data_IF_691299519539
#
_entry.id   IF_691299519539
#
_cell.length_a   1.000
_cell.length_b   1.000
_cell.length_c   1.000
_cell.angle_alpha   90.00
_cell.angle_beta   90.00
_cell.angle_gamma   90.00
#
_symmetry.space_group_name_H-M   'P 1'
#
loop_
_entity.id
_entity.type
_entity.pdbx_description
1 polymer ?
#
# COMPACT_ATOMS: atom_id res chain seq x y z
N UNK A 1 -18.21 30.88 -31.45
CA UNK A 1 -19.45 30.96 -32.44
C UNK A 1 -20.25 30.19 -31.80
N UNK A 2 -21.79 30.09 -31.06
CA UNK A 2 -22.71 30.07 -32.41
C UNK A 2 -22.90 28.90 -32.92
N UNK A 3 -24.00 27.97 -32.70
CA UNK A 3 -25.40 28.24 -32.31
C UNK A 3 -25.98 26.84 -31.95
N UNK A 4 -26.91 26.48 -31.12
CA UNK A 4 -28.40 27.03 -31.06
C UNK A 4 -29.55 26.28 -32.40
N UNK A 5 -30.49 25.76 -32.01
CA UNK A 5 -31.80 25.53 -30.79
C UNK A 5 -32.55 24.77 -31.26
N UNK A 6 -33.77 24.15 -31.12
CA UNK A 6 -34.74 24.55 -30.16
C UNK A 6 -35.68 23.41 -29.90
N UNK A 7 -37.06 23.21 -29.21
CA UNK A 7 -37.53 24.77 -28.27
C UNK A 7 -38.49 23.60 -27.45
N UNK A 8 -39.61 24.48 -26.51
CA UNK A 8 -40.60 24.74 -26.52
C UNK A 8 -41.82 23.98 -26.69
N UNK A 9 -42.75 23.89 -25.79
CA UNK A 9 -43.41 24.41 -24.55
C UNK A 9 -44.62 23.92 -23.72
N UNK A 10 -45.45 24.13 -23.10
CA UNK A 10 -46.39 24.92 -22.60
C UNK A 10 -46.83 24.44 -21.16
N UNK A 11 -47.39 24.99 -20.00
CA UNK A 11 -47.61 26.71 -19.84
C UNK A 11 -48.39 27.37 -19.24
N UNK A 12 -48.69 28.17 -18.35
CA UNK A 12 -49.71 28.58 -17.47
C UNK A 12 -50.71 27.44 -16.35
N UNK A 13 -51.23 28.04 -15.46
CA UNK A 13 -51.39 29.82 -14.76
C UNK A 13 -52.19 29.67 -13.62
N UNK A 14 -51.81 31.28 -12.77
CA UNK A 14 -52.79 31.38 -11.45
C UNK A 14 -53.58 32.14 -11.23
N UNK A 15 -53.80 32.92 -10.41
CA UNK A 15 -54.04 33.25 -9.22
C UNK A 15 -54.75 33.83 -8.23
N UNK A 16 -54.67 34.44 -7.14
CA UNK A 16 -55.91 34.59 -6.17
C UNK A 16 -55.21 34.52 -4.83
N UNK A 17 -54.95 35.71 -3.67
CA UNK A 17 -56.40 36.67 -3.12
C UNK A 17 -57.23 36.25 -2.21
N UNK A 18 -57.48 36.70 -0.83
CA UNK A 18 -57.31 37.61 -0.59
C UNK A 18 -58.12 38.00 1.30
N UNK A 19 -57.63 38.93 2.04
CA UNK A 19 -58.21 39.79 2.97
C UNK A 19 -58.60 38.76 4.43
N UNK A 20 -58.26 38.84 5.28
CA UNK A 20 -58.29 39.79 6.28
C UNK A 20 -59.81 39.02 7.86
N UNK A 21 -59.72 39.51 8.77
CA UNK A 21 -61.19 39.66 9.71
C UNK A 21 -60.60 39.50 10.91
N UNK A 22 -60.92 39.90 12.38
CA UNK A 22 -60.36 39.52 13.74
C UNK A 22 -61.84 39.71 14.32
N UNK A 23 -62.39 39.30 15.26
CA UNK A 23 -62.74 39.64 16.56
C UNK A 23 -64.14 38.79 17.30
N UNK A 24 -64.22 38.51 18.36
CA UNK A 24 -65.10 37.81 19.06
C UNK A 24 -64.64 37.19 20.46
N UNK A 25 -65.01 37.84 21.37
CA UNK A 25 -64.37 36.70 22.66
C UNK A 25 -65.71 36.93 23.43
N UNK A 26 -65.51 35.93 24.86
CA UNK A 26 -66.96 35.89 25.68
C UNK A 26 -67.45 34.23 25.64
N UNK A 27 -67.63 33.82 26.80
CA UNK A 27 -69.34 33.07 26.80
C UNK A 27 -68.73 32.14 27.67
N UNK A 28 -69.07 31.87 29.33
CA UNK A 28 -68.58 30.92 30.23
C UNK A 28 -69.71 29.64 29.86
N UNK A 29 -69.27 28.43 30.39
CA UNK A 29 -69.84 27.60 31.39
C UNK A 29 -69.04 26.26 31.41
N UNK A 30 -68.89 26.04 33.05
CA UNK A 30 -67.99 24.92 32.91
C UNK A 30 -69.11 23.54 33.45
N UNK A 31 -68.22 22.25 33.25
CA UNK A 31 -68.72 21.15 34.15
C UNK A 31 -67.53 20.61 34.41
N UNK A 32 -67.13 19.28 35.35
CA UNK A 32 -66.25 19.08 34.80
C UNK A 32 -66.38 17.12 35.01
N UNK A 33 -65.89 16.24 34.03
CA UNK A 33 -65.95 15.28 33.78
C UNK A 33 -64.28 14.17 34.14
N UNK A 34 -64.22 13.61 35.12
CA UNK A 34 -63.09 12.96 34.66
C UNK A 34 -61.75 12.13 33.53
N UNK A 35 -61.00 12.71 34.77
CA UNK A 35 -59.62 11.97 33.87
C UNK A 35 -59.81 10.49 33.42
N UNK A 36 -59.29 10.22 32.20
CA UNK A 36 -59.25 9.09 32.86
C UNK A 36 -57.71 8.45 32.91
N UNK A 37 -58.31 7.77 34.18
CA UNK A 37 -57.15 6.71 34.64
C UNK A 37 -57.45 5.92 33.88
N UNK A 38 -56.54 5.28 32.73
CA UNK A 38 -56.73 4.28 32.45
C UNK A 38 -55.84 3.20 33.39
N UNK A 39 -56.79 2.29 33.87
CA UNK A 39 -56.59 0.70 35.32
C UNK A 39 -56.13 0.11 34.55
N UNK A 40 -54.24 -0.08 35.14
CA UNK A 40 -53.57 -1.22 34.88
C UNK A 40 -54.18 -1.98 35.97
N UNK A 41 -54.98 -2.80 35.22
CA UNK A 41 -55.04 -3.87 35.96
C UNK A 41 -54.40 -4.95 36.72
N UNK A 42 -54.20 -4.94 38.30
CA UNK A 42 -52.79 -5.75 38.88
C UNK A 42 -53.13 -7.38 38.98
N UNK A 43 -54.30 -7.45 38.03
CA UNK A 43 -54.41 -9.30 37.85
C UNK A 43 -54.84 -9.75 36.24
N UNK A 44 -53.91 -8.59 35.74
CA UNK A 44 -53.78 -8.85 34.39
C UNK A 44 -52.82 -10.06 34.57
N UNK A 45 -52.60 -11.06 33.37
CA UNK A 45 -52.01 -11.98 33.47
C UNK A 45 -50.65 -11.32 32.83
N UNK A 46 -48.92 -11.12 33.37
CA UNK A 46 -48.14 -10.75 33.10
C UNK A 46 -47.42 -11.49 31.94
N UNK A 47 -47.89 -12.89 31.87
CA UNK A 47 -47.51 -13.80 30.32
C UNK A 47 -48.62 -13.86 29.87
N UNK A 48 -49.20 -13.35 29.27
CA UNK A 48 -50.13 -13.47 28.13
C UNK A 48 -50.30 -14.16 27.01
N UNK A 49 -48.83 -14.31 26.54
CA UNK A 49 -48.72 -14.99 25.25
C UNK A 49 -47.92 -16.30 25.62
N UNK A 50 -48.23 -17.62 24.98
CA UNK A 50 -47.17 -18.65 25.84
C UNK A 50 -46.16 -18.70 25.00
N UNK A 51 -45.85 -18.41 24.18
CA UNK A 51 -44.69 -18.67 23.53
C UNK A 51 -44.01 -18.31 23.80
N UNK A 52 -42.21 -18.63 23.66
CA UNK A 52 -40.77 -18.41 24.44
C UNK A 52 -40.17 -17.24 23.60
N UNK A 53 -39.01 -16.48 24.38
CA UNK A 53 -38.56 -15.33 23.44
C UNK A 53 -37.85 -15.67 22.56
N UNK A 54 -37.62 -15.07 21.39
CA UNK A 54 -36.92 -15.55 20.13
C UNK A 54 -36.45 -13.70 20.01
N UNK A 55 -35.05 -14.27 19.18
CA UNK A 55 -34.46 -13.07 18.13
C UNK A 55 -35.11 -12.54 17.16
N UNK A 56 -34.83 -11.54 16.81
CA UNK A 56 -35.69 -10.74 15.61
C UNK A 56 -35.04 -10.10 14.39
N UNK A 57 -33.55 -9.43 15.03
CA UNK A 57 -32.41 -9.33 14.05
C UNK A 57 -32.35 -10.31 13.28
N UNK A 58 -31.32 -10.04 12.10
CA UNK A 58 -30.88 -11.13 11.08
C UNK A 58 -29.88 -11.66 12.36
N UNK A 59 -29.69 -13.37 11.98
CA UNK A 59 -28.26 -14.22 12.35
C UNK A 59 -27.95 -15.16 10.94
N UNK A 60 -27.92 -14.57 10.03
CA UNK A 60 -27.37 -15.03 9.13
C UNK A 60 -25.63 -14.51 9.18
N UNK A 61 -25.05 -15.53 8.73
CA UNK A 61 -23.33 -15.38 8.97
C UNK A 61 -22.62 -13.85 8.87
N UNK A 62 -21.80 -13.61 9.52
CA UNK A 62 -21.46 -12.33 9.58
C UNK A 62 -19.63 -12.73 8.76
N UNK A 63 -19.52 -12.01 7.41
CA UNK A 63 -18.41 -11.68 6.68
C UNK A 63 -17.93 -10.87 7.80
N UNK A 64 -15.90 -11.30 7.52
CA UNK A 64 -15.24 -10.71 7.81
C UNK A 64 -14.40 -10.51 6.42
N UNK A 65 -14.12 -9.12 6.58
CA UNK A 65 -13.22 -8.30 5.45
C UNK A 65 -11.67 -8.79 5.72
N UNK A 66 -10.52 -8.75 5.04
CA UNK A 66 -9.48 -8.67 4.67
C UNK A 66 -8.97 -7.36 6.13
N UNK A 67 -8.41 -7.43 7.19
CA UNK A 67 -7.88 -6.77 8.35
C UNK A 67 -9.51 -6.42 9.16
N UNK A 68 -9.76 -6.85 9.58
CA UNK A 68 -11.41 -7.05 10.49
C UNK A 68 -11.04 -7.79 11.83
N UNK A 69 -10.51 -6.60 12.41
CA UNK A 69 -9.97 -7.06 14.17
C UNK A 69 -11.25 -7.16 14.45
N UNK A 70 -12.47 -5.95 14.52
CA UNK A 70 -13.77 -6.80 15.50
C UNK A 70 -15.17 -5.77 14.57
N UNK A 71 -16.16 -6.42 14.92
CA UNK A 71 -17.07 -6.32 14.18
C UNK A 71 -18.42 -6.17 15.63
N UNK A 72 -19.45 -5.43 15.55
CA UNK A 72 -20.34 -4.91 15.93
C UNK A 72 -21.90 -4.99 15.69
N UNK A 73 -22.50 -5.25 16.36
CA UNK A 73 -24.25 -5.46 15.68
C UNK A 73 -24.73 -5.15 17.05
N UNK A 74 -26.16 -4.95 16.59
CA UNK A 74 -27.51 -5.04 17.93
C UNK A 74 -28.20 -6.84 17.60
N UNK A 75 -28.35 -7.01 18.60
CA UNK A 75 -29.16 -8.12 19.10
C UNK A 75 -30.49 -7.86 19.37
N UNK A 76 -31.59 -7.71 18.87
CA UNK A 76 -32.82 -7.33 18.61
C UNK A 76 -33.68 -8.58 19.18
N UNK A 77 -34.78 -8.49 20.29
CA UNK A 77 -35.41 -9.60 20.61
C UNK A 77 -36.76 -9.03 20.54
N UNK A 78 -37.82 -9.58 20.16
CA UNK A 78 -39.59 -9.91 20.36
C UNK A 78 -40.01 -9.29 21.29
N UNK A 79 -39.50 -8.85 22.23
CA UNK A 79 -39.65 -8.47 24.06
C UNK A 79 -38.64 -7.98 24.33
N UNK A 80 -39.01 -7.79 25.93
CA UNK A 80 -37.90 -7.74 26.56
C UNK A 80 -37.74 -9.49 27.30
N UNK A 81 -36.04 -9.02 27.20
CA UNK A 81 -35.15 -10.52 28.12
C UNK A 81 -34.27 -10.31 29.42
N UNK A 82 -34.05 -10.82 29.89
CA UNK A 82 -33.10 -10.91 30.99
C UNK A 82 -32.00 -11.62 30.44
N UNK A 83 -30.64 -11.29 30.32
CA UNK A 83 -29.59 -12.03 29.77
C UNK A 83 -28.45 -12.67 30.80
N UNK A 84 -28.13 -13.60 31.11
CA UNK A 84 -27.36 -13.93 32.88
C UNK A 84 -26.09 -13.74 32.37
N UNK A 85 -25.16 -13.18 33.10
CA UNK A 85 -23.76 -13.39 32.95
C UNK A 85 -23.11 -14.43 32.46
N UNK A 86 -22.48 -14.48 31.10
CA UNK A 86 -22.08 -15.81 30.56
C UNK A 86 -23.04 -16.32 28.81
N UNK A 87 -24.73 -15.64 29.20
CA UNK A 87 -25.09 -16.13 27.74
C UNK A 87 -24.73 -15.50 26.71
N UNK A 88 -23.52 -15.07 26.52
CA UNK A 88 -22.89 -14.47 25.48
C UNK A 88 -21.57 -15.15 25.57
N UNK A 89 -21.78 -16.01 24.00
CA UNK A 89 -20.35 -17.18 24.44
C UNK A 89 -19.78 -16.37 22.90
N UNK A 90 -18.21 -16.58 22.54
CA UNK A 90 -17.93 -17.03 21.20
C UNK A 90 -16.78 -17.62 21.63
N UNK A 91 -16.16 -18.51 20.34
CA UNK A 91 -15.57 -19.28 20.03
C UNK A 91 -14.15 -18.96 19.21
N UNK A 92 -12.76 -20.04 18.95
CA UNK A 92 -12.20 -19.18 18.47
C UNK A 92 -11.05 -18.29 18.95
N UNK A 93 -11.34 -18.32 20.16
CA UNK A 93 -10.42 -16.89 21.13
C UNK A 93 -10.34 -15.42 21.01
N UNK A 94 -11.50 -15.25 19.97
CA UNK A 94 -11.89 -13.49 20.42
C UNK A 94 -12.65 -13.63 21.51
N UNK A 95 -12.84 -12.21 21.89
CA UNK A 95 -13.47 -11.62 23.20
C UNK A 95 -15.24 -10.79 22.93
N UNK A 96 -15.99 -11.19 23.44
CA UNK A 96 -17.16 -10.85 23.54
C UNK A 96 -17.12 -9.21 24.44
N UNK A 97 -16.91 -8.03 24.32
CA UNK A 97 -17.44 -6.77 24.59
C UNK A 97 -19.29 -6.33 24.36
N UNK A 98 -19.96 -6.48 24.94
CA UNK A 98 -21.14 -6.23 25.60
C UNK A 98 -21.52 -5.42 27.11
N UNK A 99 -22.98 -4.95 26.53
CA UNK A 99 -23.12 -4.33 28.34
C UNK A 99 -23.35 -5.24 29.19
N UNK A 100 -22.99 -5.36 30.36
CA UNK A 100 -23.16 -5.16 31.88
C UNK A 100 -24.00 -6.34 32.34
N UNK A 101 -23.92 -7.98 31.73
CA UNK A 101 -24.79 -8.59 32.38
C UNK A 101 -24.68 -8.96 33.78
N UNK A 102 -25.55 -9.45 34.49
CA UNK A 102 -27.48 -9.61 33.76
C UNK A 102 -27.99 -8.31 33.46
N UNK A 103 -28.52 -8.07 32.52
CA UNK A 103 -29.24 -7.01 32.21
C UNK A 103 -30.34 -7.49 31.35
N UNK A 104 -31.56 -6.48 31.37
CA UNK A 104 -33.02 -6.73 31.39
C UNK A 104 -33.13 -5.41 29.67
N UNK A 105 -33.42 -5.78 28.66
CA UNK A 105 -33.40 -5.15 27.60
C UNK A 105 -34.33 -5.63 26.39
N UNK A 106 -34.81 -5.44 25.33
CA UNK A 106 -35.42 -6.00 23.90
C UNK A 106 -34.04 -5.71 23.11
N UNK A 107 -33.33 -4.98 23.36
CA UNK A 107 -32.37 -4.75 21.93
C UNK A 107 -30.77 -4.66 22.75
N UNK A 108 -29.35 -5.85 22.28
CA UNK A 108 -28.48 -5.67 22.86
C UNK A 108 -26.97 -5.16 21.74
N UNK A 109 -26.55 -4.54 22.17
CA UNK A 109 -25.57 -4.09 21.13
C UNK A 109 -24.09 -5.11 21.89
N UNK A 110 -23.78 -6.07 20.68
CA UNK A 110 -22.18 -6.62 20.77
C UNK A 110 -21.82 -6.17 19.85
N UNK A 111 -20.31 -6.17 20.37
CA UNK A 111 -18.97 -6.20 19.68
C UNK A 111 -17.96 -7.90 20.11
N UNK A 112 -17.70 -7.84 18.97
CA UNK A 112 -16.48 -9.19 18.67
C UNK A 112 -15.09 -8.30 18.45
N UNK A 113 -14.23 -8.73 19.48
CA UNK A 113 -12.87 -8.54 19.36
C UNK A 113 -12.13 -9.12 19.52
N UNK A 114 -10.93 -9.25 18.69
CA UNK A 114 -9.46 -10.04 18.64
C UNK A 114 -10.19 -11.11 17.51
N UNK A 115 -11.05 -10.51 16.48
CA UNK A 115 -11.07 -11.17 15.26
C UNK A 115 -9.39 -11.35 14.40
N UNK A 116 -9.49 -12.87 13.40
CA UNK A 116 -8.61 -12.76 12.49
C UNK A 116 -9.19 -13.18 11.32
N UNK A 117 -9.34 -12.53 10.25
CA UNK A 117 -10.15 -12.84 9.16
C UNK A 117 -10.11 -14.33 8.48
N UNK A 118 -8.64 -14.45 9.24
CA UNK A 118 -8.20 -16.15 8.35
C UNK A 118 -8.83 -17.39 9.12
N UNK A 119 -9.18 -17.02 10.39
CA UNK A 119 -10.08 -18.11 11.33
C UNK A 119 -11.69 -17.86 11.13
N UNK A 120 -12.22 -18.83 11.46
CA UNK A 120 -13.79 -18.80 11.71
C UNK A 120 -14.64 -19.01 13.26
N UNK A 121 -15.06 -18.35 13.76
CA UNK A 121 -15.77 -17.92 15.09
C UNK A 121 -17.11 -18.45 14.85
N UNK A 122 -17.53 -18.70 16.14
CA UNK A 122 -19.03 -19.10 16.15
C UNK A 122 -19.11 -18.13 17.64
N UNK A 123 -20.00 -17.23 17.60
CA UNK A 123 -20.54 -16.33 18.27
C UNK A 123 -22.06 -16.77 19.15
N UNK A 124 -22.59 -17.47 19.85
CA UNK A 124 -23.29 -18.13 20.40
C UNK A 124 -24.37 -17.22 21.70
N UNK A 125 -25.44 -16.97 21.44
CA UNK A 125 -26.37 -16.74 22.47
C UNK A 125 -27.06 -18.21 23.33
N UNK A 126 -27.01 -18.11 24.56
CA UNK A 126 -27.05 -19.25 25.17
C UNK A 126 -28.50 -19.16 25.52
N UNK A 127 -29.14 -20.54 25.18
CA UNK A 127 -30.85 -19.97 25.63
C UNK A 127 -30.88 -20.43 27.11
N UNK A 128 -29.99 -20.88 27.36
CA UNK A 128 -30.06 -21.30 28.95
C UNK A 128 -29.93 -20.00 29.73
N UNK A 129 -29.52 -18.88 29.14
CA UNK A 129 -29.05 -17.70 29.97
C UNK A 129 -30.29 -16.51 29.73
N UNK A 130 -30.90 -16.76 28.59
CA UNK A 130 -31.95 -16.13 28.60
C UNK A 130 -33.65 -16.46 28.75
N UNK A 131 -34.08 -14.98 29.75
CA UNK A 131 -35.36 -15.35 30.42
C UNK A 131 -35.95 -14.39 30.14
N UNK A 132 -37.45 -14.75 30.04
CA UNK A 132 -38.39 -13.52 29.52
C UNK A 132 -39.14 -13.04 31.28
N UNK A 133 -39.67 -12.41 31.16
CA UNK A 133 -40.24 -11.70 32.69
C UNK A 133 -41.01 -12.46 33.54
N UNK A 134 -41.67 -14.11 32.31
CA UNK A 134 -41.82 -15.20 33.04
C UNK A 134 -40.89 -16.21 33.56
N UNK A 135 -39.69 -16.09 33.56
CA UNK A 135 -39.15 -16.95 33.27
C UNK A 135 -38.85 -17.97 32.40
N UNK A 136 -39.12 -18.09 30.96
CA UNK A 136 -39.10 -18.68 29.93
C UNK A 136 -37.79 -18.38 29.68
N UNK A 137 -37.21 -19.57 29.38
CA UNK A 137 -36.27 -19.70 28.20
C UNK A 137 -36.46 -20.03 26.97
N UNK A 138 -35.34 -19.30 25.84
CA UNK A 138 -35.76 -19.64 24.57
C UNK A 138 -35.64 -20.58 24.03
N UNK A 139 -36.04 -21.26 22.70
CA UNK A 139 -36.60 -22.55 22.61
C UNK A 139 -35.09 -23.52 22.41
N UNK A 140 -34.01 -22.58 21.69
CA UNK A 140 -32.90 -23.12 21.19
C UNK A 140 -31.64 -22.14 21.24
N UNK A 141 -30.27 -22.37 21.42
CA UNK A 141 -29.18 -21.32 21.72
C UNK A 141 -29.06 -21.22 20.29
N UNK A 142 -28.47 -19.88 20.03
CA UNK A 142 -28.82 -18.94 18.29
C UNK A 142 -26.63 -18.96 18.61
N UNK A 143 -26.55 -19.68 17.29
CA UNK A 143 -25.33 -19.52 16.74
C UNK A 143 -25.00 -18.85 15.36
N UNK A 144 -24.24 -17.73 15.59
CA UNK A 144 -24.16 -16.71 14.60
C UNK A 144 -22.36 -17.16 13.95
N UNK A 145 -22.24 -17.44 13.21
CA UNK A 145 -20.74 -17.68 12.40
C UNK A 145 -20.34 -16.66 12.15
N UNK A 146 -19.10 -16.32 12.25
CA UNK A 146 -18.14 -14.90 11.56
C UNK A 146 -17.21 -16.10 10.69
N UNK A 147 -17.12 -15.75 9.39
CA UNK A 147 -16.49 -16.30 8.86
C UNK A 147 -15.98 -15.13 7.58
N UNK A 148 -14.49 -15.34 7.58
CA UNK A 148 -13.63 -14.77 5.92
C UNK A 148 -14.15 -14.95 4.56
N UNK A 149 -14.78 -14.07 4.28
CA UNK A 149 -15.43 -13.57 3.14
C UNK A 149 -14.56 -12.85 1.73
N UNK A 150 -13.79 -14.19 1.23
CA UNK A 150 -12.77 -13.61 -0.12
C UNK A 150 -13.47 -13.18 -1.49
N UNK A 151 -14.96 -13.80 -1.47
CA UNK A 151 -15.53 -13.00 -2.93
C UNK A 151 -15.68 -11.91 -3.03
N UNK A 152 -14.93 -11.66 -4.51
CA UNK A 152 -14.11 -10.17 -5.00
C UNK A 152 -13.93 -9.62 -4.05
N UNK A 153 -12.49 -10.55 -3.54
CA UNK A 153 -11.30 -9.45 -2.89
C UNK A 153 -10.22 -9.07 -4.14
N UNK A 154 -9.12 -8.32 -4.44
CA UNK A 154 -8.40 -7.60 -5.14
C UNK A 154 -7.00 -8.25 -4.34
N UNK A 155 -5.69 -8.24 -5.28
CA UNK A 155 -4.58 -8.32 -4.69
C UNK A 155 -4.15 -6.98 -3.86
N UNK A 156 -3.71 -6.71 -2.69
CA UNK A 156 -3.40 -5.60 -2.27
C UNK A 156 -2.55 -4.94 -2.74
N UNK A 157 -2.75 -3.42 -2.89
CA UNK A 157 -1.59 -2.76 -3.94
C UNK A 157 -1.08 -1.63 -2.70
N UNK A 158 0.20 -1.18 -3.21
CA UNK A 158 1.06 -0.41 -2.13
C UNK A 158 0.82 1.12 -3.24
N UNK A 159 0.54 2.41 -2.35
CA UNK A 159 0.10 3.50 -2.08
C UNK A 159 1.02 4.34 -1.80
N UNK A 160 2.38 3.54 -1.29
CA UNK A 160 3.55 4.58 -1.09
C UNK A 160 4.32 5.25 -2.54
N UNK A 161 5.16 5.82 -2.54
CA UNK A 161 6.15 6.79 -3.91
C UNK A 161 6.68 5.35 -4.27
N UNK A 162 7.09 5.14 -5.63
CA UNK A 162 8.21 3.99 -5.73
C UNK A 162 9.66 4.96 -6.19
N UNK A 163 10.14 5.99 -4.91
CA UNK A 163 10.88 6.51 -4.76
C UNK A 163 11.16 7.45 -3.73
N UNK A 164 12.28 7.81 -2.76
CA UNK A 164 12.25 8.38 -2.19
C UNK A 164 13.96 9.44 -2.41
N UNK A 165 13.40 10.80 -3.34
CA UNK A 165 15.41 11.45 -3.66
C UNK A 165 15.26 12.25 -1.79
N UNK A 166 16.55 12.27 -1.76
CA UNK A 166 16.87 13.17 -0.12
C UNK A 166 18.44 13.94 -0.61
N UNK A 167 18.08 14.51 0.36
CA UNK A 167 19.38 15.37 0.23
C UNK A 167 20.19 14.60 0.23
N UNK A 168 21.84 15.15 -0.51
CA UNK A 168 23.35 14.85 -0.94
C UNK A 168 23.64 14.31 0.24
N UNK A 169 24.01 13.05 0.60
CA UNK A 169 24.69 12.55 2.26
C UNK A 169 24.30 12.40 3.29
N UNK A 170 22.99 12.36 3.29
CA UNK A 170 21.97 11.86 4.07
C UNK A 170 22.26 10.42 4.69
N UNK A 171 22.71 10.09 5.81
CA UNK A 171 23.32 8.17 6.14
C UNK A 171 22.04 7.76 6.66
N UNK A 172 20.71 8.01 6.99
CA UNK A 172 20.27 7.29 7.73
C UNK A 172 18.61 8.49 7.34
N UNK A 173 18.14 7.26 7.41
CA UNK A 173 16.31 7.85 7.37
C UNK A 173 15.11 7.00 7.96
N UNK A 174 14.20 7.21 7.64
CA UNK A 174 13.02 6.27 7.88
C UNK A 174 11.91 6.47 6.95
N UNK A 175 11.13 5.43 6.23
CA UNK A 175 10.41 5.53 4.97
C UNK A 175 9.08 4.78 5.36
N UNK A 176 8.06 5.00 5.11
CA UNK A 176 6.47 4.03 5.24
C UNK A 176 6.32 3.68 3.86
N UNK A 177 6.27 2.58 4.27
CA UNK A 177 5.67 1.55 3.01
C UNK A 177 4.21 1.26 3.44
N UNK A 178 3.05 1.45 3.02
CA UNK A 178 1.89 1.69 3.00
C UNK A 178 0.82 1.00 1.65
N UNK A 179 -0.58 0.22 2.17
CA UNK A 179 -0.94 -0.39 1.20
C UNK A 179 -1.86 0.00 1.25
N UNK A 180 -3.33 -0.05 0.29
CA UNK A 180 -4.69 0.05 0.33
C UNK A 180 -5.87 -0.62 1.35
N UNK A 181 -5.07 -1.66 1.80
CA UNK A 181 -5.74 -2.44 3.06
C UNK A 181 -4.66 -2.61 4.42
N UNK A 182 -5.01 -3.59 5.33
CA UNK A 182 -4.38 -4.03 6.02
C UNK A 182 -3.94 -5.69 5.24
N UNK A 183 -2.51 -5.62 5.54
CA UNK A 183 -1.56 -6.59 5.03
C UNK A 183 -0.71 -7.56 6.27
N UNK A 184 -0.72 -8.96 6.43
CA UNK A 184 0.21 -9.34 7.11
C UNK A 184 1.36 -9.15 6.10
N UNK A 185 2.71 -8.93 6.77
CA UNK A 185 4.18 -9.39 6.43
C UNK A 185 4.35 -10.11 6.80
N UNK A 186 5.50 -11.01 6.03
CA UNK A 186 5.96 -12.46 6.82
C UNK A 186 7.35 -11.61 7.67
N UNK A 187 8.09 -12.89 8.46
CA UNK A 187 9.14 -12.96 8.58
C UNK A 187 10.51 -12.25 7.44
N UNK A 188 11.01 -11.20 6.78
CA UNK A 188 11.92 -11.21 5.96
C UNK A 188 11.29 -10.71 4.72
N UNK A 189 9.76 -10.27 4.74
CA UNK A 189 9.12 -9.73 3.36
C UNK A 189 9.97 -8.69 3.05
N UNK A 190 10.66 -7.61 3.76
CA UNK A 190 10.99 -6.27 3.74
C UNK A 190 12.51 -6.56 3.21
N UNK A 191 13.64 -6.07 2.63
CA UNK A 191 14.70 -6.47 2.30
C UNK A 191 15.55 -5.50 1.81
N UNK A 192 16.83 -4.76 1.82
CA UNK A 192 17.43 -4.18 1.04
C UNK A 192 17.82 -4.92 -0.16
N UNK A 193 17.65 -4.85 -1.43
CA UNK A 193 18.27 -5.60 -2.98
C UNK A 193 19.25 -4.62 -3.57
N UNK A 194 19.39 -3.57 -3.46
CA UNK A 194 20.65 -2.84 -3.82
C UNK A 194 21.19 -1.81 -3.11
N UNK A 195 22.52 -1.37 -3.05
CA UNK A 195 22.83 -0.25 -2.35
C UNK A 195 23.68 -0.56 -1.25
N UNK A 196 24.09 0.00 -0.39
CA UNK A 196 25.17 0.26 1.13
C UNK A 196 24.37 0.17 2.23
N UNK A 197 23.01 0.14 2.65
CA UNK A 197 22.21 0.57 3.36
C UNK A 197 21.54 -1.01 4.15
N UNK A 198 21.36 -0.25 5.45
CA UNK A 198 20.73 -1.53 6.32
C UNK A 198 19.82 -1.44 6.99
N UNK A 199 18.74 -2.29 6.80
CA UNK A 199 17.76 -2.13 7.98
C UNK A 199 17.76 -1.98 9.36
N UNK A 200 17.27 -1.24 10.02
CA UNK A 200 17.41 -0.87 11.59
C UNK A 200 16.27 -1.22 12.53
N UNK A 201 15.60 -1.01 11.85
CA UNK A 201 14.29 -1.69 12.28
C UNK A 201 12.79 -1.55 11.42
N UNK A 202 12.13 -2.24 11.25
CA UNK A 202 10.91 -2.20 11.15
C UNK A 202 9.41 -2.21 11.83
N UNK A 203 8.53 -1.11 11.98
CA UNK A 203 7.95 -0.70 13.13
C UNK A 203 6.05 -0.95 11.71
N UNK A 204 5.68 -1.94 12.42
CA UNK A 204 5.47 -3.20 13.19
C UNK A 204 6.60 -3.73 13.07
N UNK A 205 6.87 -5.03 13.85
CA UNK A 205 8.18 -5.56 13.75
C UNK A 205 7.84 -6.89 13.15
N UNK A 206 8.23 -7.38 12.47
CA UNK A 206 7.80 -8.68 11.02
C UNK A 206 7.70 -10.01 12.52
N UNK A 207 6.92 -10.65 12.10
CA UNK A 207 5.84 -10.91 11.19
C UNK A 207 4.76 -10.10 11.67
N UNK A 208 3.96 -9.35 11.49
CA UNK A 208 2.85 -8.58 11.59
C UNK A 208 1.97 -8.18 10.50
N UNK A 209 0.44 -7.65 11.51
CA UNK A 209 -0.34 -7.27 10.13
C UNK A 209 -0.44 -5.96 10.53
N UNK A 210 -0.67 -5.27 9.00
CA UNK A 210 -0.54 -3.51 9.18
C UNK A 210 -1.27 -2.94 7.90
N UNK A 211 -1.57 -1.76 7.86
CA UNK A 211 -1.77 -0.91 6.34
C UNK A 211 -0.59 -0.15 5.93
N UNK A 212 0.33 0.00 6.94
CA UNK A 212 1.91 0.76 7.39
C UNK A 212 2.81 0.28 7.92
N UNK A 213 3.91 0.07 7.24
CA UNK A 213 5.37 -0.30 7.87
C UNK A 213 6.14 0.64 7.76
N UNK A 214 6.25 1.39 8.79
CA UNK A 214 7.59 2.72 8.96
C UNK A 214 9.04 1.47 8.92
N UNK A 215 10.07 1.84 8.44
CA UNK A 215 11.22 1.08 8.14
C UNK A 215 11.88 2.09 8.06
N UNK A 216 13.44 1.86 9.00
CA UNK A 216 14.70 3.16 9.58
C UNK A 216 15.37 1.87 8.92
N UNK A 217 16.38 2.99 7.93
CA UNK A 217 17.43 2.83 7.05
C UNK A 217 19.00 3.08 8.22
N UNK A 218 20.08 3.14 8.04
CA UNK A 218 21.68 3.13 8.11
C UNK A 218 22.06 3.18 7.20
N UNK A 219 23.58 3.61 7.14
CA UNK A 219 24.15 3.52 6.08
C UNK A 219 23.84 3.54 4.31
N UNK A 220 22.97 4.97 4.34
CA UNK A 220 22.53 5.25 2.95
C UNK A 220 23.83 6.10 2.55
N UNK A 221 23.90 6.37 0.91
CA UNK A 221 25.27 6.93 0.83
C UNK A 221 25.26 6.55 -0.98
N UNK A 222 24.21 6.75 -1.61
CA UNK A 222 24.37 6.37 -2.93
C UNK A 222 22.77 6.41 -3.63
N UNK A 223 22.56 5.17 -4.10
CA UNK A 223 21.45 4.60 -4.19
C UNK A 223 20.74 3.27 -3.79
N UNK A 224 20.10 3.34 -2.88
CA UNK A 224 19.32 2.33 -2.44
C UNK A 224 17.85 1.62 -3.24
N UNK A 225 18.07 0.19 -2.83
CA UNK A 225 16.87 -0.23 -3.64
C UNK A 225 16.38 -1.09 -2.76
N UNK A 226 15.04 -0.80 -2.14
CA UNK A 226 14.35 -1.83 -1.25
C UNK A 226 13.60 -3.23 -2.09
N UNK A 227 12.93 -4.09 -1.16
CA UNK A 227 11.85 -4.46 -2.26
C UNK A 227 10.69 -5.26 -1.10
N UNK A 228 9.75 -5.12 -0.88
CA UNK A 228 8.63 -6.03 -0.55
C UNK A 228 8.54 -7.45 -1.47
N UNK A 229 8.94 -8.22 -0.96
CA UNK A 229 8.79 -9.95 -1.28
C UNK A 229 7.39 -10.20 -1.64
N UNK A 230 6.59 -10.39 -2.25
CA UNK A 230 5.16 -10.67 -2.84
C UNK A 230 4.44 -11.84 -2.44
N UNK A 231 5.70 -13.03 -2.33
CA UNK A 231 5.37 -13.68 -2.11
C UNK A 231 5.36 -14.32 -0.08
N UNK A 232 5.58 -13.17 0.53
CA UNK A 232 5.63 -13.34 1.92
C UNK A 232 4.53 -11.84 1.98
N UNK A 233 3.80 -11.60 1.84
CA UNK A 233 2.24 -10.57 1.71
C UNK A 233 1.21 -11.56 1.66
N UNK A 234 0.42 -11.73 2.37
CA UNK A 234 -0.55 -12.20 2.66
C UNK A 234 -2.11 -10.91 3.25
N UNK A 235 -2.89 -10.81 2.66
CA UNK A 235 -4.48 -10.10 2.58
C UNK A 235 -5.37 -11.43 3.58
N UNK A 236 -4.67 -12.12 4.21
CA UNK A 236 -5.86 -13.29 5.35
C UNK A 236 -6.78 -13.87 4.24
N UNK A 237 -6.76 -13.69 2.74
CA UNK A 237 -7.57 -14.37 1.77
C UNK A 237 -7.00 -15.19 0.65
N UNK A 238 -5.50 -15.00 1.13
CA UNK A 238 -4.92 -15.52 0.64
C UNK A 238 -4.74 -15.59 -1.09
N UNK A 239 -4.74 -13.81 -1.49
CA UNK A 239 -4.45 -13.36 -2.44
C UNK A 239 -3.29 -12.75 -2.38
N UNK A 240 -2.26 -12.52 -3.05
CA UNK A 240 -1.29 -11.48 -2.75
C UNK A 240 -0.77 -10.50 -4.39
N UNK A 241 0.09 -9.81 -4.13
CA UNK A 241 0.51 -8.75 -5.08
C UNK A 241 1.20 -9.67 -6.02
N UNK A 242 1.06 -9.16 -7.32
CA UNK A 242 1.35 -10.17 -8.86
C UNK A 242 2.61 -9.87 -8.91
N UNK A 243 2.88 -9.48 -8.29
CA UNK A 243 5.06 -8.93 -8.10
C UNK A 243 5.57 -8.30 -7.18
N UNK A 244 7.16 -8.41 -6.94
CA UNK A 244 7.43 -7.48 -6.04
C UNK A 244 7.67 -6.75 -6.29
N UNK A 245 7.21 -5.34 -5.16
CA UNK A 245 7.43 -4.07 -5.01
C UNK A 245 9.26 -3.48 -4.98
N UNK A 246 9.46 -2.97 -5.58
CA UNK A 246 10.63 -2.31 -5.23
C UNK A 246 10.55 -0.77 -5.15
N UNK A 247 11.40 -0.56 -4.09
CA UNK A 247 11.27 1.21 -3.59
C UNK A 247 12.74 1.72 -3.47
N UNK A 248 12.74 3.02 -4.03
CA UNK A 248 14.47 3.44 -4.34
C UNK A 248 14.41 4.68 -3.53
N UNK A 249 15.66 4.62 -2.67
CA UNK A 249 16.02 5.67 -1.83
C UNK A 249 17.35 6.00 -2.43
N UNK A 250 17.30 7.30 -2.75
CA UNK A 250 18.66 8.18 -3.31
C UNK A 250 18.78 9.35 -2.68
N UNK A 251 20.38 9.58 -1.57
CA UNK A 251 21.26 10.20 -1.69
C UNK A 251 22.37 10.72 -2.79
N UNK A 252 21.87 10.95 -4.03
CA UNK A 252 23.16 11.13 -4.43
C UNK A 252 22.36 11.48 -5.97
N UNK A 253 23.08 12.63 -6.45
CA UNK A 253 22.45 13.55 -7.83
C UNK A 253 23.02 12.53 -9.02
N UNK A 254 24.70 12.37 -8.81
CA UNK A 254 25.69 12.05 -10.11
C UNK A 254 25.92 10.50 -9.62
N UNK A 255 26.60 9.44 -10.48
CA UNK A 255 27.31 8.45 -10.46
C UNK A 255 28.23 7.73 -11.13
N UNK A 256 29.65 8.07 -10.62
CA UNK A 256 30.92 7.98 -11.19
C UNK A 256 30.73 6.43 -11.10
N UNK A 257 31.80 5.72 -12.97
CA UNK A 257 32.10 4.95 -13.42
C UNK A 257 32.94 4.76 -13.75
N UNK A 258 34.24 3.92 -13.22
CA UNK A 258 35.61 3.64 -13.30
C UNK A 258 35.89 2.54 -14.41
N UNK A 259 37.33 2.63 -15.36
CA UNK A 259 37.42 1.45 -15.86
C UNK A 259 37.59 0.10 -15.20
N UNK A 260 37.14 -0.92 -15.83
CA UNK A 260 37.35 -2.43 -15.49
C UNK A 260 37.66 -3.44 -16.05
N UNK A 261 38.27 -3.38 -17.54
CA UNK A 261 38.07 -4.11 -18.33
C UNK A 261 37.15 -4.95 -18.97
N UNK A 262 35.91 -4.86 -18.71
CA UNK A 262 34.90 -4.96 -19.32
C UNK A 262 33.47 -4.29 -19.29
N UNK A 263 32.36 -4.63 -19.74
CA UNK A 263 31.20 -3.83 -19.64
C UNK A 263 30.49 -3.70 -17.97
N UNK A 264 29.73 -3.23 -17.99
CA UNK A 264 29.40 -2.74 -16.46
C UNK A 264 28.13 -2.52 -16.99
N UNK A 265 26.76 -3.55 -16.64
CA UNK A 265 25.09 -3.29 -16.61
C UNK A 265 25.28 -2.13 -15.31
N UNK A 266 24.09 -0.72 -15.41
CA UNK A 266 23.37 0.00 -14.40
C UNK A 266 22.24 -0.30 -14.65
N UNK A 267 21.75 0.02 -13.47
CA UNK A 267 19.85 -0.21 -13.73
C UNK A 267 19.86 0.97 -13.42
N UNK A 268 18.66 1.58 -14.25
CA UNK A 268 18.27 3.26 -13.99
C UNK A 268 17.12 2.87 -12.90
N UNK A 269 17.20 3.80 -11.58
CA UNK A 269 16.60 4.41 -10.72
C UNK A 269 15.36 4.75 -10.76
N UNK A 270 14.42 4.65 -10.25
CA UNK A 270 12.93 5.22 -10.30
C UNK A 270 13.08 6.72 -10.25
N UNK A 271 14.15 7.48 -9.09
CA UNK A 271 14.68 8.61 -8.80
C UNK A 271 15.20 9.60 -10.26
N UNK A 272 15.37 8.87 -11.16
CA UNK A 272 15.72 9.35 -12.46
C UNK A 272 14.56 9.58 -13.22
N UNK A 273 13.68 9.60 -12.65
CA UNK A 273 12.57 10.52 -13.37
C UNK A 273 12.01 10.14 -14.91
N UNK A 274 12.73 9.26 -15.61
CA UNK A 274 12.89 9.09 -17.09
C UNK A 274 14.14 9.58 -17.81
N UNK A 275 14.36 10.71 -17.35
CA UNK A 275 16.04 11.22 -18.10
C UNK A 275 17.42 10.74 -17.27
N UNK A 276 18.59 10.93 -17.92
CA UNK A 276 19.72 11.08 -17.48
C UNK A 276 20.37 11.89 -18.09
N UNK A 277 21.34 12.81 -17.41
CA UNK A 277 22.59 13.60 -18.06
C UNK A 277 23.56 12.62 -18.15
N UNK A 278 24.49 12.38 -19.11
CA UNK A 278 25.53 11.80 -19.27
C UNK A 278 26.69 12.81 -19.63
N UNK A 279 28.02 12.17 -18.85
CA UNK A 279 29.27 13.05 -18.83
C UNK A 279 30.20 11.80 -19.30
N UNK A 280 31.03 11.43 -20.64
CA UNK A 280 31.66 10.63 -20.80
C UNK A 280 33.18 10.83 -21.34
N UNK A 281 33.81 10.46 -20.73
CA UNK A 281 35.64 10.85 -21.17
C UNK A 281 36.35 9.24 -22.11
N UNK A 282 36.71 9.14 -23.04
CA UNK A 282 37.34 8.47 -23.73
C UNK A 282 38.68 8.61 -23.15
N UNK A 283 39.28 7.19 -23.25
CA UNK A 283 40.79 6.98 -22.64
C UNK A 283 41.69 7.40 -23.00
N UNK A 284 42.91 8.17 -22.97
CA UNK A 284 44.18 8.66 -23.21
C UNK A 284 44.83 7.19 -23.81
N UNK A 285 45.71 7.26 -25.33
CA UNK A 285 46.24 6.41 -25.64
C UNK A 285 47.57 6.37 -24.65
N UNK A 286 48.06 4.60 -24.61
CA UNK A 286 49.37 4.49 -23.78
C UNK A 286 50.40 5.04 -24.41
N UNK A 287 51.42 5.95 -23.30
CA UNK A 287 52.52 5.91 -23.58
C UNK A 287 53.47 5.34 -24.47
N UNK A 288 54.17 5.50 -25.57
CA UNK A 288 55.55 4.95 -25.92
C UNK A 288 56.81 4.49 -24.91
N UNK A 289 57.43 3.22 -24.95
CA UNK A 289 58.78 3.19 -24.66
C UNK A 289 59.59 4.21 -25.32
N UNK A 290 60.54 4.66 -24.60
CA UNK A 290 61.02 5.87 -25.33
C UNK A 290 60.37 7.22 -25.22
N UNK A 291 59.72 7.48 -25.24
CA UNK A 291 58.99 9.02 -24.55
C UNK A 291 57.93 9.99 -25.29
N UNK A 292 57.08 9.14 -26.41
CA UNK A 292 56.10 9.59 -27.05
C UNK A 292 55.08 9.53 -26.21
N UNK A 293 54.22 10.60 -25.55
CA UNK A 293 52.68 10.89 -25.06
C UNK A 293 51.71 10.15 -26.15
N UNK A 294 50.68 9.09 -25.72
CA UNK A 294 49.65 9.12 -26.28
C UNK A 294 48.86 10.38 -26.22
N UNK A 295 47.73 10.52 -27.00
CA UNK A 295 47.02 11.52 -27.39
C UNK A 295 45.85 11.01 -26.56
N UNK A 296 45.21 12.54 -25.86
CA UNK A 296 43.85 12.58 -24.82
C UNK A 296 42.74 11.62 -25.88
N UNK A 297 41.59 11.20 -25.12
CA UNK A 297 41.02 10.92 -25.57
C UNK A 297 39.38 11.96 -25.93
N UNK A 298 38.59 11.59 -26.29
CA UNK A 298 37.48 12.89 -26.27
C UNK A 298 36.35 12.85 -25.75
N UNK A 299 35.86 13.86 -24.92
CA UNK A 299 34.38 14.13 -24.27
C UNK A 299 33.41 14.09 -25.00
N UNK A 300 32.32 13.60 -24.39
CA UNK A 300 31.26 13.73 -25.24
C UNK A 300 30.19 13.52 -24.02
N UNK A 301 29.28 14.12 -24.22
CA UNK A 301 28.16 14.56 -22.98
C UNK A 301 26.49 14.49 -23.60
N UNK A 302 25.63 14.73 -22.75
CA UNK A 302 24.09 14.84 -23.18
C UNK A 302 22.70 14.05 -23.08
N UNK A 303 21.76 14.50 -22.61
CA UNK A 303 21.06 13.93 -22.12
C UNK A 303 20.38 12.77 -22.37
N UNK A 304 19.95 11.43 -22.22
CA UNK A 304 19.48 10.10 -22.45
C UNK A 304 17.79 10.27 -21.72
N UNK A 305 16.65 9.97 -22.81
CA UNK A 305 15.60 9.29 -22.12
C UNK A 305 15.78 8.40 -21.94
N UNK A 306 15.06 7.40 -21.08
CA UNK A 306 15.21 6.11 -20.14
C UNK A 306 13.96 5.63 -19.16
N UNK A 307 13.98 4.79 -19.11
CA UNK A 307 12.86 3.58 -18.32
C UNK A 307 13.57 2.93 -16.69
N UNK A 308 12.86 3.17 -16.07
CA UNK A 308 12.94 2.71 -14.40
C UNK A 308 13.20 1.48 -14.74
N UNK A 309 14.25 0.49 -14.16
CA UNK A 309 14.34 -0.50 -14.30
C UNK A 309 14.77 -1.05 -15.34
N UNK A 310 14.98 -0.34 -15.86
CA UNK A 310 16.02 -0.96 -17.85
C UNK A 310 17.60 -0.84 -17.27
N UNK A 311 18.29 -2.02 -17.82
CA UNK A 311 19.28 -1.95 -17.73
C UNK A 311 20.55 -1.49 -18.96
N UNK A 312 21.31 -0.22 -18.69
CA UNK A 312 22.09 0.08 -19.92
C UNK A 312 23.28 -0.65 -19.54
N UNK A 313 23.94 -0.56 -20.82
CA UNK A 313 25.80 -1.02 -20.77
C UNK A 313 26.56 0.22 -20.59
N UNK A 314 27.11 0.15 -19.52
CA UNK A 314 28.26 0.97 -19.64
C UNK A 314 29.53 0.50 -20.03
N UNK A 315 30.13 1.31 -21.22
CA UNK A 315 31.44 0.84 -21.57
C UNK A 315 32.53 2.25 -21.04
N UNK A 316 33.49 1.83 -19.95
CA UNK A 316 34.47 2.73 -19.58
C UNK A 316 35.73 2.45 -20.23
N UNK A 317 36.48 2.97 -21.31
CA UNK A 317 37.61 3.52 -22.01
C UNK A 317 38.57 3.18 -21.35
N UNK A 318 39.64 2.23 -21.63
CA UNK A 318 40.98 1.60 -20.68
C UNK A 318 42.61 2.27 -21.85
N UNK A 319 43.70 2.63 -21.49
CA UNK A 319 44.93 2.70 -22.24
C UNK A 319 45.18 1.31 -22.98
N UNK A 320 45.04 0.27 -22.27
CA UNK A 320 45.14 -0.75 -23.20
C UNK A 320 44.51 -1.38 -24.67
N UNK A 321 43.93 -0.57 -25.35
CA UNK A 321 43.61 -0.39 -26.12
C UNK A 321 41.92 -1.50 -26.15
N UNK A 322 41.29 -1.76 -25.25
CA UNK A 322 39.94 -2.24 -25.02
C UNK A 322 38.80 -1.30 -25.52
N UNK A 323 37.57 -2.00 -26.07
CA UNK A 323 36.42 -1.18 -26.20
C UNK A 323 37.25 -0.16 -27.72
N UNK A 324 37.55 -0.70 -29.27
CA UNK A 324 37.84 -0.30 -30.32
C UNK A 324 39.59 0.36 -30.05
N UNK A 325 40.57 0.42 -29.13
CA UNK A 325 41.47 0.94 -29.20
C UNK A 325 42.41 0.15 -29.85
N UNK A 326 43.90 1.08 -30.63
CA UNK A 326 44.67 0.59 -31.59
C UNK A 326 45.26 -0.24 -30.06
N UNK A 327 45.73 -1.32 -30.53
CA UNK A 327 47.14 -2.53 -30.09
C UNK A 327 48.32 -1.55 -29.94
N UNK A 328 49.01 -2.13 -29.58
CA UNK A 328 50.56 -1.75 -29.15
C UNK A 328 50.99 -2.05 -30.46
N UNK A 329 52.44 -1.34 -31.06
CA UNK A 329 52.90 -1.43 -31.92
C UNK A 329 53.98 -2.10 -31.94
N UNK A 330 54.54 -3.32 -32.39
CA UNK A 330 55.23 -4.47 -32.02
C UNK A 330 56.69 -3.66 -32.48
N UNK A 331 57.14 -2.70 -32.65
CA UNK A 331 58.47 -1.52 -33.64
C UNK A 331 59.51 -2.04 -32.69
N UNK A 332 60.86 -2.67 -33.82
CA UNK A 332 61.95 -2.86 -32.92
C UNK A 332 62.37 -1.48 -33.49
N UNK A 333 63.77 -0.28 -32.20
CA UNK A 333 64.26 -1.50 -30.94
C UNK A 333 63.02 -1.19 -29.91
N UNK A 334 62.06 -0.32 -29.80
CA UNK A 334 61.34 -0.14 -28.95
C UNK A 334 59.26 0.07 -29.53
N UNK A 335 59.06 -0.63 -28.24
CA UNK A 335 57.13 -0.60 -28.65
C UNK A 335 56.73 1.00 -28.53
N UNK A 336 55.43 0.91 -29.04
CA UNK A 336 54.83 2.16 -29.30
C UNK A 336 53.59 2.00 -28.29
N UNK A 337 52.62 2.85 -28.21
CA UNK A 337 51.61 2.93 -27.00
C UNK A 337 50.46 2.12 -27.46
N UNK A 338 49.67 1.68 -27.38
CA UNK A 338 48.31 1.25 -27.40
C UNK A 338 47.52 2.28 -27.77
N UNK A 339 46.52 2.54 -28.61
CA UNK A 339 45.45 3.59 -28.42
C UNK A 339 44.70 3.53 -27.28
N UNK A 340 43.71 4.56 -26.73
CA UNK A 340 42.81 4.58 -25.53
C UNK A 340 41.47 3.88 -26.12
N UNK A 341 40.60 3.10 -24.98
CA UNK A 341 39.48 2.50 -25.71
C UNK A 341 38.54 3.68 -25.85
N UNK A 342 37.39 3.60 -26.27
CA UNK A 342 36.49 4.40 -26.35
C UNK A 342 35.62 4.54 -24.70
N UNK A 343 34.85 5.23 -24.77
CA UNK A 343 33.95 4.85 -23.96
C UNK A 343 32.53 5.16 -23.96
N UNK A 344 31.41 4.41 -24.14
CA UNK A 344 29.96 4.26 -24.56
C UNK A 344 28.94 3.95 -23.65
N UNK A 345 27.88 4.42 -23.70
CA UNK A 345 26.74 3.84 -23.09
C UNK A 345 25.49 3.41 -24.31
N UNK A 346 25.05 2.21 -23.85
CA UNK A 346 23.82 1.25 -25.24
C UNK A 346 22.46 1.21 -24.21
N UNK A 347 21.72 1.04 -24.86
CA UNK A 347 20.33 1.47 -24.62
C UNK A 347 19.54 0.08 -25.32
N UNK A 348 18.95 -0.84 -24.50
CA UNK A 348 18.30 -2.00 -25.36
C UNK A 348 18.99 -2.98 -25.93
N UNK A 349 20.31 -3.16 -25.74
CA UNK A 349 20.88 -3.98 -26.16
C UNK A 349 22.75 -3.88 -25.71
N UNK A 350 23.68 -4.80 -26.11
CA UNK A 350 25.24 -4.47 -25.62
C UNK A 350 25.76 -4.68 -27.28
N UNK A 351 25.09 -4.42 -28.46
CA UNK A 351 25.69 -4.68 -29.61
C UNK A 351 26.40 -2.60 -30.63
N UNK A 352 27.66 -3.13 -31.00
CA UNK A 352 27.68 -1.89 -31.15
C UNK A 352 26.68 -0.70 -32.13
N UNK A 353 25.73 -1.68 -32.79
CA UNK A 353 24.58 -1.14 -33.13
C UNK A 353 23.63 -0.13 -32.16
N UNK A 354 23.67 -0.04 -30.81
CA UNK A 354 22.94 -0.04 -29.66
C UNK A 354 23.29 0.95 -28.68
N UNK A 355 24.44 1.70 -29.06
CA UNK A 355 25.76 2.71 -28.60
C UNK A 355 24.72 3.90 -28.70
N UNK A 356 24.21 5.09 -27.75
CA UNK A 356 23.37 5.87 -27.50
C UNK A 356 23.98 7.51 -27.71
N UNK A 357 25.38 7.39 -26.95
CA UNK A 357 26.58 7.71 -26.82
C UNK A 357 28.12 7.57 -26.96
N UNK A 358 29.12 8.04 -27.31
CA UNK A 358 30.54 7.65 -27.44
C UNK A 358 31.21 8.58 -27.15
N UNK A 359 32.56 8.43 -26.61
CA UNK A 359 33.25 9.50 -26.34
C UNK A 359 34.72 8.31 -27.14
N UNK A 360 35.35 9.29 -27.76
CA UNK A 360 36.31 8.43 -29.25
C UNK A 360 37.58 8.63 -27.89
N UNK A 361 38.14 7.29 -28.05
CA UNK A 361 39.64 7.08 -27.78
C UNK A 361 40.98 7.62 -28.48
N UNK A 362 42.00 8.25 -27.31
CA UNK A 362 43.27 8.90 -28.04
C UNK A 362 43.98 8.14 -28.65
N UNK A 363 44.51 8.71 -29.30
CA UNK A 363 45.62 8.06 -30.34
C UNK A 363 46.86 7.45 -29.64
N UNK A 364 47.33 6.05 -29.76
CA UNK A 364 48.83 5.32 -28.71
C UNK A 364 49.94 6.71 -29.34
N UNK A 365 51.05 6.56 -28.05
CA UNK A 365 52.09 7.31 -28.64
C UNK A 365 53.25 6.58 -29.34
N UNK A 366 53.70 7.33 -30.00
CA UNK A 366 54.92 7.40 -30.81
C UNK A 366 56.44 6.91 -30.51
N UNK A 367 56.74 6.00 -30.91
CA UNK A 367 58.47 5.87 -30.35
C UNK A 367 58.88 6.81 -31.44
N UNK A 368 60.37 7.52 -31.15
CA UNK A 368 60.56 7.93 -31.66
C UNK A 368 61.57 7.55 -32.98
N UNK A 369 61.42 8.29 -34.21
CA UNK A 369 62.08 7.75 -35.08
C UNK A 369 63.59 7.41 -35.00
N UNK A 370 64.23 6.61 -35.32
CA UNK A 370 65.68 6.06 -35.98
C UNK A 370 66.58 6.83 -36.99
#
# INVERSE_FOLDING_TARGET
MLGGSSGSATGSSGPGMDETGSAGTEGSAGSATSASSDGIDPTADPCPEEDTPMIVSSVEPIALMPGDTMVSFDLDFDREVTIEAGGFIVTGGASVTAPALPLTASTFGVTIEALDPSSAYVFTVDAGAVFDACSRTMASSVDIDLVGDCAGNLPPASISMEYHQLPPGTAMDAYEIAFDEVVTLEAGAIAVVGGSATIDSITPALPAASDTFTVALSGLGGITRLRVDAALVSDGCGVAPEQDLELWVCTVSEVQHGYTGGPQPWVVPACAQGMVDLQLDGAQGAGATGGGTGGLGGHASGTLIVTTGETLELNVGGQDGWNGGGAAGLGAPVPSGSGGGASDVRQGGSALTDRVIVAAGGGGGAAPPQ
#
